data_IF_565459150326
#
_entry.id   IF_565459150326
#
_cell.length_a   1.000
_cell.length_b   1.000
_cell.length_c   1.000
_cell.angle_alpha   90.00
_cell.angle_beta   90.00
_cell.angle_gamma   90.00
#
_symmetry.space_group_name_H-M   'P 1'
#
loop_
_entity.id
_entity.type
_entity.pdbx_description
1 polymer ?
#
# COMPACT_ATOMS: atom_id res chain seq x y z
N UNK A 1 14.37 -4.77 -35.67
CA UNK A 1 13.51 -5.12 -35.53
C UNK A 1 11.95 -3.70 -35.21
N UNK A 2 10.96 -3.66 -35.70
CA UNK A 2 9.77 -3.40 -36.21
C UNK A 2 9.25 -2.75 -35.29
N UNK A 3 9.06 -1.40 -34.36
CA UNK A 3 8.54 -0.71 -33.25
C UNK A 3 7.12 -1.03 -33.56
N UNK A 4 6.30 -2.21 -33.17
CA UNK A 4 4.49 -2.48 -33.65
C UNK A 4 3.92 -0.82 -32.79
N UNK A 5 4.01 0.14 -33.66
CA UNK A 5 3.51 1.14 -32.83
C UNK A 5 1.56 1.46 -33.44
N UNK A 6 1.48 0.23 -34.15
CA UNK A 6 0.38 0.25 -34.93
C UNK A 6 -0.91 -0.58 -34.03
N UNK A 7 -0.50 -0.76 -32.58
CA UNK A 7 -1.36 -1.64 -31.67
C UNK A 7 -2.08 -0.85 -30.73
N UNK A 8 -1.63 0.30 -30.91
CA UNK A 8 -2.03 1.62 -29.99
C UNK A 8 -3.10 2.28 -29.99
N UNK A 9 -3.69 2.40 -31.69
CA UNK A 9 -4.11 3.16 -32.74
C UNK A 9 -5.69 2.76 -32.76
N UNK A 10 -6.07 1.05 -32.97
CA UNK A 10 -7.57 0.66 -33.13
C UNK A 10 -8.05 0.64 -31.90
N UNK A 11 -7.60 1.42 -30.79
CA UNK A 11 -7.92 0.98 -29.03
C UNK A 11 -9.04 1.98 -29.23
N UNK A 12 -9.10 3.15 -29.60
CA UNK A 12 -10.33 3.94 -29.00
C UNK A 12 -11.16 4.36 -30.02
N UNK A 13 -12.25 4.46 -29.78
CA UNK A 13 -13.78 4.85 -30.95
C UNK A 13 -12.73 5.95 -31.90
N UNK A 14 -13.23 6.04 -32.63
CA UNK A 14 -12.74 7.44 -34.05
C UNK A 14 -13.23 9.16 -32.95
N UNK A 15 -14.83 8.73 -32.70
CA UNK A 15 -15.20 9.91 -32.28
C UNK A 15 -14.63 10.24 -30.80
N UNK A 16 -13.76 9.38 -29.96
CA UNK A 16 -13.32 9.93 -28.91
C UNK A 16 -11.51 9.79 -28.97
N UNK A 17 -11.35 9.01 -29.96
CA UNK A 17 -9.73 9.41 -30.55
C UNK A 17 -9.80 10.73 -31.19
N UNK A 18 -10.44 11.35 -32.01
CA UNK A 18 -10.94 12.68 -32.42
C UNK A 18 -10.81 13.65 -31.15
N UNK A 19 -11.45 13.25 -30.42
CA UNK A 19 -11.31 14.62 -29.24
C UNK A 19 -9.96 13.98 -28.26
N UNK A 20 -9.48 13.07 -27.98
CA UNK A 20 -7.62 12.76 -27.46
C UNK A 20 -6.76 13.08 -28.36
N UNK A 21 -7.25 13.02 -29.50
CA UNK A 21 -6.06 13.53 -30.55
C UNK A 21 -6.23 15.49 -30.87
N UNK A 22 -7.24 15.70 -30.45
CA UNK A 22 -7.20 17.06 -30.74
C UNK A 22 -6.75 17.91 -29.33
N UNK A 23 -6.76 16.90 -27.88
CA UNK A 23 -6.50 17.36 -26.97
C UNK A 23 -4.71 17.11 -26.91
N UNK A 24 -4.48 15.88 -27.36
CA UNK A 24 -3.16 15.48 -27.64
C UNK A 24 -2.30 16.39 -28.84
N UNK A 25 -2.57 17.24 -29.57
CA UNK A 25 -2.17 17.56 -30.39
C UNK A 25 -2.04 19.10 -29.60
N UNK A 26 -3.18 19.94 -29.05
CA UNK A 26 -2.92 21.17 -27.78
C UNK A 26 -1.42 20.66 -27.09
N UNK A 27 -1.64 20.14 -26.41
CA UNK A 27 -0.36 19.53 -25.32
C UNK A 27 0.83 19.13 -26.32
N UNK A 28 0.77 18.65 -27.12
CA UNK A 28 2.19 17.96 -27.57
C UNK A 28 2.78 19.27 -28.38
N UNK A 29 2.12 20.46 -29.12
CA UNK A 29 2.76 21.67 -29.29
C UNK A 29 3.03 22.99 -28.18
N UNK A 30 2.51 22.72 -26.94
CA UNK A 30 3.09 23.25 -25.58
C UNK A 30 4.33 22.16 -24.79
N UNK A 31 4.61 21.24 -25.34
CA UNK A 31 5.76 20.05 -24.74
C UNK A 31 5.48 19.60 -23.70
N UNK A 32 3.70 19.54 -23.27
CA UNK A 32 3.42 19.18 -22.42
C UNK A 32 3.02 17.31 -22.16
N UNK A 33 4.13 16.71 -21.44
CA UNK A 33 3.98 15.44 -21.58
C UNK A 33 2.71 14.53 -20.32
N UNK A 34 2.01 14.28 -21.11
CA UNK A 34 1.09 13.36 -20.24
C UNK A 34 1.16 11.67 -20.27
N UNK A 35 1.57 10.81 -19.44
CA UNK A 35 1.61 10.04 -19.03
C UNK A 35 -0.01 9.32 -18.23
N UNK A 36 -0.62 8.51 -19.79
CA UNK A 36 -1.85 8.05 -19.13
C UNK A 36 -1.94 6.41 -19.19
N UNK A 37 -2.12 6.42 -17.99
CA UNK A 37 -2.59 4.64 -18.25
C UNK A 37 -3.67 4.71 -18.26
N UNK A 38 -4.06 3.82 -19.45
CA UNK A 38 -5.23 2.90 -19.56
C UNK A 38 -6.27 2.04 -18.62
N UNK A 39 -7.51 2.53 -18.86
CA UNK A 39 -8.29 1.60 -17.65
C UNK A 39 -7.75 0.33 -17.66
N UNK A 40 -8.25 -0.23 -16.24
CA UNK A 40 -8.04 -1.88 -16.04
C UNK A 40 -8.17 -3.02 -17.00
N UNK A 41 -9.68 -2.76 -17.31
CA UNK A 41 -9.84 -3.82 -18.46
C UNK A 41 -8.80 -3.89 -20.03
N UNK A 42 -8.82 -2.51 -20.11
CA UNK A 42 -7.18 -1.96 -21.51
C UNK A 42 -6.26 -2.78 -21.13
N UNK A 43 -6.14 -2.56 -19.59
CA UNK A 43 -4.25 -2.85 -19.19
C UNK A 43 -4.03 -4.51 -19.38
N UNK A 44 -5.28 -5.19 -18.99
CA UNK A 44 -5.56 -6.83 -18.50
C UNK A 44 -5.12 -6.83 -20.29
N UNK A 45 -6.03 -6.53 -21.59
CA UNK A 45 -5.88 -7.18 -22.30
C UNK A 45 -4.50 -7.09 -23.31
N UNK A 46 -4.04 -5.55 -22.66
CA UNK A 46 -2.74 -5.57 -22.94
C UNK A 46 -1.81 -6.54 -22.56
N UNK A 47 -1.96 -6.79 -21.76
CA UNK A 47 -0.72 -7.79 -20.63
C UNK A 47 -0.67 -9.28 -21.13
N UNK A 48 -2.16 -9.67 -21.63
CA UNK A 48 -2.55 -10.70 -22.05
C UNK A 48 -1.75 -11.13 -23.28
N UNK A 49 -1.17 -11.37 -24.09
CA UNK A 49 -0.54 -11.59 -25.02
C UNK A 49 -0.67 -12.95 -25.65
N UNK A 50 -1.61 -13.84 -24.78
CA UNK A 50 -2.08 -14.60 -26.09
C UNK A 50 -3.63 -14.02 -26.26
N UNK A 51 -3.96 -13.14 -26.30
CA UNK A 51 -5.24 -12.54 -27.35
C UNK A 51 -5.10 -12.35 -28.81
N UNK A 52 -5.22 -12.92 -29.52
CA UNK A 52 -4.82 -12.06 -31.16
C UNK A 52 -5.72 -10.79 -31.02
N UNK A 53 -4.80 -9.70 -31.77
CA UNK A 53 -5.50 -8.55 -31.80
C UNK A 53 -6.27 -7.82 -32.45
N UNK A 54 -6.97 -9.08 -33.24
CA UNK A 54 -8.64 -9.48 -34.05
C UNK A 54 -9.58 -9.40 -33.26
N UNK A 55 -9.59 -9.26 -31.56
CA UNK A 55 -10.76 -9.26 -30.89
C UNK A 55 -11.14 -8.03 -30.27
N UNK A 56 -12.34 -7.72 -30.82
CA UNK A 56 -13.23 -6.50 -30.36
C UNK A 56 -13.71 -6.44 -28.87
N UNK A 57 -13.41 -7.48 -28.15
CA UNK A 57 -14.30 -7.40 -26.95
C UNK A 57 -13.49 -6.45 -25.69
N UNK A 58 -11.90 -6.63 -25.88
CA UNK A 58 -11.14 -5.80 -24.92
C UNK A 58 -11.48 -4.52 -24.79
N UNK A 59 -12.40 -3.82 -25.92
CA UNK A 59 -12.65 -2.13 -26.23
C UNK A 59 -14.13 -2.23 -26.67
N UNK A 60 -14.79 -3.09 -26.25
CA UNK A 60 -16.63 -2.81 -26.21
C UNK A 60 -16.82 -2.19 -24.89
N UNK A 61 -16.79 -0.63 -24.91
CA UNK A 61 -17.53 -0.04 -24.21
C UNK A 61 -18.66 -0.10 -23.64
N UNK A 62 -19.40 0.15 -22.92
CA UNK A 62 -20.86 -0.87 -22.71
C UNK A 62 -21.73 0.35 -23.48
N UNK A 63 -22.41 -0.10 -24.74
CA UNK A 63 -23.60 0.73 -25.31
C UNK A 63 -24.17 1.47 -24.49
N UNK A 64 -24.19 2.61 -24.14
CA UNK A 64 -25.39 3.31 -23.55
C UNK A 64 -24.88 5.08 -22.66
N UNK A 65 -24.07 4.73 -22.01
CA UNK A 65 -22.90 5.32 -20.98
C UNK A 65 -21.96 5.11 -21.51
N UNK A 66 -20.64 5.78 -22.29
CA UNK A 66 -19.56 5.61 -22.05
C UNK A 66 -18.48 6.69 -21.05
N UNK A 67 -18.49 5.77 -19.92
CA UNK A 67 -17.56 6.13 -18.96
C UNK A 67 -16.12 5.67 -19.38
N UNK A 68 -15.32 6.05 -19.41
CA UNK A 68 -13.73 5.94 -19.91
C UNK A 68 -13.10 6.44 -18.75
N UNK A 69 -12.01 5.60 -17.83
CA UNK A 69 -11.19 5.63 -16.47
C UNK A 69 -9.54 6.00 -17.30
N UNK A 70 -9.18 6.65 -17.12
CA UNK A 70 -7.59 7.11 -17.14
C UNK A 70 -6.58 7.19 -15.63
N UNK A 71 -5.63 7.01 -15.59
CA UNK A 71 -4.59 7.55 -14.86
C UNK A 71 -3.72 8.30 -15.69
N UNK A 72 -2.76 8.98 -14.58
CA UNK A 72 -2.24 10.60 -14.98
C UNK A 72 -1.26 10.32 -14.08
N UNK A 73 0.07 9.96 -14.46
CA UNK A 73 1.53 10.13 -13.66
C UNK A 73 2.04 11.51 -13.90
N UNK A 74 2.39 12.06 -12.48
CA UNK A 74 2.82 13.33 -12.06
C UNK A 74 2.02 13.98 -12.04
N UNK A 75 2.46 15.45 -11.37
CA UNK A 75 1.82 16.62 -10.57
C UNK A 75 1.67 17.46 -11.97
N UNK A 76 0.63 18.28 -12.31
CA UNK A 76 0.19 19.03 -13.01
C UNK A 76 1.21 20.55 -12.07
N UNK A 77 1.86 21.00 -12.88
CA UNK A 77 2.81 22.14 -12.61
C UNK A 77 1.37 22.65 -12.59
N UNK A 78 0.97 24.05 -11.57
CA UNK A 78 -0.88 24.42 -11.23
C UNK A 78 -0.96 25.53 -12.39
N UNK A 79 0.11 26.04 -13.30
CA UNK A 79 0.15 26.98 -14.27
C UNK A 79 -0.36 25.67 -15.62
N UNK A 80 -0.09 24.56 -15.48
CA UNK A 80 -0.20 23.50 -16.76
C UNK A 80 -1.65 23.09 -16.67
N UNK A 81 -2.32 23.01 -15.52
CA UNK A 81 -3.38 22.56 -14.66
C UNK A 81 -4.68 23.91 -15.06
N UNK A 82 -4.18 25.21 -15.07
CA UNK A 82 -5.00 26.14 -15.59
C UNK A 82 -5.46 26.42 -17.13
N UNK A 83 -4.11 25.92 -17.95
CA UNK A 83 -4.25 25.76 -19.72
C UNK A 83 -5.08 24.72 -19.94
N UNK A 84 -4.77 23.67 -19.56
CA UNK A 84 -5.77 22.18 -19.27
C UNK A 84 -7.24 22.54 -18.85
N UNK A 85 -7.70 23.06 -17.67
CA UNK A 85 -8.99 23.25 -17.80
C UNK A 85 -9.78 24.84 -18.01
N UNK A 86 -8.83 25.77 -18.80
CA UNK A 86 -9.15 26.61 -19.58
C UNK A 86 -9.46 25.90 -21.10
N UNK A 87 -8.10 25.23 -21.57
CA UNK A 87 -9.09 24.56 -22.74
C UNK A 87 -10.17 24.09 -23.32
N UNK A 88 -10.13 23.17 -21.95
CA UNK A 88 -11.59 22.22 -22.18
C UNK A 88 -13.07 22.95 -21.61
N UNK A 89 -13.15 23.94 -20.80
CA UNK A 89 -13.54 24.86 -21.18
C UNK A 89 -14.09 25.59 -22.12
N UNK A 90 -13.23 25.83 -22.96
CA UNK A 90 -13.16 26.53 -24.50
C UNK A 90 -13.35 25.71 -25.50
N UNK A 91 -13.79 24.31 -25.54
CA UNK A 91 -14.11 23.18 -26.08
C UNK A 91 -15.37 22.52 -25.73
N UNK A 92 -15.86 23.44 -25.10
CA UNK A 92 -17.29 23.35 -24.75
C UNK A 92 -17.68 22.00 -23.12
N UNK A 93 -16.39 21.51 -22.78
CA UNK A 93 -16.51 20.07 -21.93
C UNK A 93 -16.80 20.99 -20.29
N UNK A 94 -17.36 20.45 -19.52
CA UNK A 94 -17.66 20.86 -17.77
C UNK A 94 -16.50 19.56 -17.49
N UNK A 95 -16.32 20.53 -16.54
CA UNK A 95 -14.44 20.00 -15.40
C UNK A 95 -14.87 20.20 -14.16
N UNK A 96 -15.07 18.98 -13.02
CA UNK A 96 -15.08 18.75 -11.61
C UNK A 96 -13.33 18.05 -11.41
N UNK A 97 -13.07 18.90 -10.06
CA UNK A 97 -11.77 18.24 -9.64
C UNK A 97 -11.57 18.22 -8.35
N UNK A 98 -11.27 17.03 -7.72
CA UNK A 98 -11.47 16.98 -6.57
C UNK A 98 -9.71 17.05 -6.08
N UNK A 99 -9.53 17.28 -5.45
CA UNK A 99 -8.28 17.75 -4.56
C UNK A 99 -8.51 17.61 -2.73
N UNK A 100 -7.36 16.95 -2.39
CA UNK A 100 -6.92 16.11 -1.34
C UNK A 100 -6.00 17.05 -0.50
N UNK A 101 -6.06 17.10 0.90
CA UNK A 101 -4.59 17.82 1.38
C UNK A 101 -3.45 16.71 0.89
N UNK A 102 -1.99 17.59 0.80
CA UNK A 102 -0.97 16.06 0.28
C UNK A 102 -0.29 15.94 1.82
N UNK A 103 -0.40 14.60 1.50
CA UNK A 103 -0.26 13.80 2.81
C UNK A 103 1.18 14.10 3.24
N UNK A 104 2.29 14.03 2.37
CA UNK A 104 3.93 14.53 2.52
C UNK A 104 4.07 15.65 3.35
N UNK A 105 3.40 16.98 3.01
CA UNK A 105 3.71 17.93 3.77
C UNK A 105 2.29 18.59 4.73
N UNK A 106 1.10 17.34 5.24
CA UNK A 106 0.70 17.51 6.17
C UNK A 106 1.29 17.12 7.48
N UNK A 107 2.24 16.42 7.40
CA UNK A 107 2.71 15.47 8.25
C UNK A 107 3.66 16.46 8.91
N UNK A 108 4.08 17.86 8.04
CA UNK A 108 4.48 19.06 8.86
C UNK A 108 3.50 20.09 9.15
N UNK A 109 2.16 19.52 9.36
CA UNK A 109 0.87 20.69 9.57
C UNK A 109 1.24 21.30 8.45
N UNK A 110 1.21 21.65 7.32
CA UNK A 110 1.35 22.41 6.50
C UNK A 110 -0.14 21.72 5.34
N UNK A 111 -0.80 22.24 5.18
CA UNK A 111 -2.55 22.06 4.81
C UNK A 111 -2.01 23.07 2.97
N UNK A 112 -1.75 21.68 2.28
CA UNK A 112 -1.30 21.84 0.71
C UNK A 112 -2.49 21.30 -0.22
N UNK A 113 -3.40 21.62 -0.48
CA UNK A 113 -3.95 20.57 -1.63
C UNK A 113 -3.57 20.14 -2.79
N UNK A 114 -3.52 19.00 -3.36
CA UNK A 114 -2.93 18.06 -4.55
C UNK A 114 -4.12 17.58 -4.90
N UNK A 115 -4.67 17.99 -6.32
CA UNK A 115 -5.81 17.20 -7.31
C UNK A 115 -5.13 15.90 -7.14
N UNK A 116 -6.29 14.98 -6.98
CA UNK A 116 -6.80 13.39 -7.21
C UNK A 116 -7.56 13.07 -7.85
N UNK A 117 -8.34 13.78 -8.43
CA UNK A 117 -9.62 13.57 -9.93
C UNK A 117 -9.64 14.40 -10.75
N UNK A 118 -9.95 14.29 -11.57
CA UNK A 118 -10.62 15.07 -12.61
C UNK A 118 -12.08 14.58 -13.47
N UNK A 119 -12.82 14.65 -13.25
CA UNK A 119 -14.22 14.31 -14.20
C UNK A 119 -14.32 15.52 -15.35
N UNK A 120 -14.51 15.06 -16.26
CA UNK A 120 -14.54 15.74 -17.62
C UNK A 120 -15.73 15.12 -18.67
N UNK A 121 -16.50 15.77 -18.56
CA UNK A 121 -18.13 15.44 -19.16
C UNK A 121 -18.46 16.59 -20.69
N UNK A 122 -19.24 15.81 -21.28
CA UNK A 122 -19.52 16.65 -22.61
C UNK A 122 -21.17 16.37 -22.61
N UNK A 123 -21.74 17.16 -23.07
CA UNK A 123 -23.02 17.15 -23.23
C UNK A 123 -24.20 16.17 -23.91
N UNK A 124 -23.37 14.94 -23.84
CA UNK A 124 -23.95 13.71 -24.61
C UNK A 124 -23.62 12.57 -23.36
N UNK A 125 -23.71 12.72 -23.01
CA UNK A 125 -23.71 10.99 -21.97
C UNK A 125 -22.27 10.60 -22.08
N UNK A 126 -20.57 11.25 -22.41
CA UNK A 126 -19.73 10.83 -22.32
C UNK A 126 -19.08 11.35 -21.14
N UNK A 127 -18.52 10.39 -20.03
CA UNK A 127 -17.53 10.87 -18.96
C UNK A 127 -15.98 10.72 -19.34
N UNK A 128 -15.40 11.31 -18.79
CA UNK A 128 -14.15 10.91 -18.38
C UNK A 128 -13.72 11.13 -17.34
N UNK A 129 -13.13 10.50 -16.53
CA UNK A 129 -12.81 10.36 -15.13
C UNK A 129 -10.50 9.68 -15.44
N UNK A 130 -10.17 11.03 -14.87
CA UNK A 130 -8.99 11.04 -15.14
C UNK A 130 -8.36 10.71 -13.31
N UNK A 131 -7.50 9.98 -12.83
CA UNK A 131 -7.25 9.69 -11.79
C UNK A 131 -5.58 9.85 -11.31
N UNK A 132 -5.31 11.02 -10.43
CA UNK A 132 -3.77 11.18 -10.56
C UNK A 132 -3.14 10.38 -9.81
N UNK A 133 -1.98 9.87 -10.06
CA UNK A 133 -1.26 8.97 -9.61
C UNK A 133 0.28 9.98 -8.77
N UNK A 134 0.16 10.03 -7.60
CA UNK A 134 1.47 10.91 -6.73
C UNK A 134 2.51 9.84 -6.82
N UNK A 135 4.06 10.34 -6.77
CA UNK A 135 4.97 9.66 -6.24
C UNK A 135 5.28 9.70 -5.00
N UNK A 136 5.58 8.37 -4.05
CA UNK A 136 5.92 8.50 -2.69
C UNK A 136 7.21 8.15 -2.44
N UNK A 137 7.82 8.42 -1.33
CA UNK A 137 8.89 7.87 -1.14
C UNK A 137 9.71 6.68 -1.19
N UNK A 138 8.47 5.48 -1.00
CA UNK A 138 8.74 4.30 -0.41
C UNK A 138 8.53 3.80 -1.92
N UNK A 139 9.50 4.85 -3.20
CA UNK A 139 9.05 4.28 -4.75
C UNK A 139 7.58 3.47 -5.17
N UNK A 140 7.13 4.18 -4.90
CA UNK A 140 5.57 3.78 -5.46
C UNK A 140 4.37 4.48 -5.71
N UNK A 141 3.32 4.80 -6.56
CA UNK A 141 2.40 5.05 -6.72
C UNK A 141 1.77 5.34 -5.46
N UNK A 142 0.61 6.29 -5.64
CA UNK A 142 -0.11 6.57 -4.54
C UNK A 142 -1.29 7.30 -5.26
N UNK A 143 -2.92 7.06 -5.42
CA UNK A 143 -3.83 7.53 -5.33
C UNK A 143 -4.73 7.38 -4.42
N UNK A 144 -5.43 9.32 -4.34
CA UNK A 144 -7.04 8.90 -2.87
C UNK A 144 -8.02 8.28 -3.45
N UNK A 145 -8.67 8.05 -2.95
CA UNK A 145 -10.61 7.81 -3.12
C UNK A 145 -11.21 9.06 -3.44
N UNK A 146 -12.31 8.88 -4.27
CA UNK A 146 -12.67 10.09 -5.14
C UNK A 146 -13.92 9.95 -4.12
N UNK A 147 -14.22 9.83 -2.91
CA UNK A 147 -15.22 10.16 -1.67
C UNK A 147 -15.40 11.11 -1.29
N UNK A 148 -15.96 11.96 -2.17
CA UNK A 148 -16.47 13.07 -1.37
C UNK A 148 -16.88 13.02 0.26
N UNK A 149 -16.46 13.78 0.96
CA UNK A 149 -17.10 13.84 2.67
C UNK A 149 -18.02 14.56 2.56
N UNK A 150 -19.17 14.25 3.07
CA UNK A 150 -20.46 14.67 3.01
C UNK A 150 -20.48 16.12 3.46
N UNK A 151 -19.85 16.97 2.67
CA UNK A 151 -20.32 18.23 3.34
C UNK A 151 -20.90 19.41 2.46
N UNK A 152 -22.65 19.64 2.83
CA UNK A 152 -23.52 19.52 2.10
C UNK A 152 -23.95 21.00 1.42
N UNK A 153 -22.60 21.87 0.71
CA UNK A 153 -22.54 23.22 -0.18
C UNK A 153 -21.82 23.08 -1.36
N UNK A 154 -21.29 22.62 -1.93
CA UNK A 154 -21.10 22.22 -3.34
C UNK A 154 -21.24 21.61 -4.57
N UNK A 155 -21.92 22.16 -5.72
CA UNK A 155 -22.61 21.28 -6.64
C UNK A 155 -21.94 20.00 -7.12
N UNK A 156 -20.21 20.65 -7.18
CA UNK A 156 -19.56 19.94 -7.76
C UNK A 156 -19.32 18.40 -7.32
N UNK A 157 -19.71 18.12 -5.96
CA UNK A 157 -19.91 16.98 -5.83
C UNK A 157 -21.01 15.96 -5.78
N UNK A 158 -22.07 16.46 -6.01
CA UNK A 158 -22.80 16.07 -6.97
C UNK A 158 -22.93 15.05 -7.95
N UNK A 159 -21.67 15.65 -8.63
CA UNK A 159 -21.19 14.86 -9.99
C UNK A 159 -20.60 13.60 -9.84
N UNK A 160 -19.49 13.83 -9.05
CA UNK A 160 -19.07 12.64 -8.46
C UNK A 160 -19.12 11.44 -7.52
N UNK A 161 -20.73 11.99 -6.62
CA UNK A 161 -21.69 10.91 -5.82
C UNK A 161 -22.55 10.60 -7.12
N UNK A 162 -22.81 10.56 -7.95
CA UNK A 162 -23.50 10.01 -8.75
C UNK A 162 -22.78 8.79 -9.37
N UNK A 163 -21.35 9.13 -9.72
CA UNK A 163 -20.75 8.20 -10.24
C UNK A 163 -20.42 6.78 -9.66
N UNK A 164 -20.31 7.50 -7.84
CA UNK A 164 -19.78 6.51 -7.00
C UNK A 164 -20.80 5.25 -6.30
N UNK A 165 -22.45 5.67 -7.09
CA UNK A 165 -23.38 5.21 -5.91
C UNK A 165 -23.92 3.92 -7.33
N UNK A 166 -22.68 3.93 -8.44
CA UNK A 166 -23.40 2.58 -9.77
C UNK A 166 -22.86 1.39 -8.65
N UNK A 167 -23.29 0.49 -9.06
CA UNK A 167 -23.18 -1.18 -8.31
C UNK A 167 -21.65 -1.48 -8.69
N UNK A 168 -21.62 -0.62 -10.22
CA UNK A 168 -19.87 -1.03 -10.88
C UNK A 168 -19.07 0.19 -11.11
N UNK A 169 -19.18 0.62 -10.14
CA UNK A 169 -18.23 1.67 -10.24
C UNK A 169 -16.88 1.29 -9.70
N UNK A 170 -15.52 1.82 -10.64
CA UNK A 170 -14.44 1.06 -10.47
C UNK A 170 -13.66 1.56 -9.15
N UNK A 171 -12.68 0.65 -8.88
CA UNK A 171 -12.51 0.24 -7.66
C UNK A 171 -11.51 1.84 -6.63
N UNK A 172 -10.74 2.56 -8.04
CA UNK A 172 -9.96 3.62 -7.86
C UNK A 172 -10.96 4.86 -6.99
N UNK A 173 -12.24 4.35 -6.92
CA UNK A 173 -13.53 5.43 -6.70
C UNK A 173 -13.41 5.45 -4.95
N UNK A 174 -13.20 3.71 -4.91
CA UNK A 174 -13.62 3.47 -3.54
C UNK A 174 -13.03 3.59 -2.15
N UNK A 175 -11.48 3.58 -2.50
CA UNK A 175 -10.63 3.40 -1.16
C UNK A 175 -9.25 4.24 -2.16
N UNK A 176 -7.95 4.57 -1.17
CA UNK A 176 -6.88 4.98 -2.02
C UNK A 176 -6.09 3.66 -2.18
N UNK A 177 -5.29 3.63 -2.91
CA UNK A 177 -4.16 2.88 -3.18
C UNK A 177 -3.32 2.88 -3.09
N UNK A 178 -2.48 1.87 -3.78
CA UNK A 178 -0.72 2.35 -3.36
C UNK A 178 -0.14 0.81 -4.78
N UNK A 179 0.47 1.36 -5.44
CA UNK A 179 0.97 0.48 -6.53
C UNK A 179 2.82 0.70 -6.99
N UNK A 180 3.17 -0.46 -6.71
CA UNK A 180 4.60 -0.70 -6.81
C UNK A 180 4.95 0.46 -8.52
N UNK A 181 5.81 0.61 -8.41
CA UNK A 181 6.63 1.83 -9.97
C UNK A 181 7.08 0.72 -10.72
N UNK A 182 6.02 0.15 -11.79
CA UNK A 182 6.09 -0.62 -13.10
C UNK A 182 7.45 -0.24 -13.60
N UNK A 183 8.41 -1.06 -14.70
CA UNK A 183 9.06 -0.62 -15.74
C UNK A 183 7.59 -0.37 -16.74
N UNK A 184 7.62 1.39 -17.54
CA UNK A 184 7.22 1.48 -17.89
C UNK A 184 7.34 1.33 -19.47
N UNK A 185 6.06 0.59 -20.13
CA UNK A 185 6.45 0.41 -21.83
C UNK A 185 5.87 1.56 -22.37
N UNK A 186 6.86 2.43 -23.20
CA UNK A 186 6.24 3.25 -23.83
C UNK A 186 5.34 3.05 -25.41
N UNK A 187 4.30 3.60 -25.17
CA UNK A 187 3.30 3.62 -26.18
C UNK A 187 3.26 4.91 -27.02
N UNK A 188 3.34 5.07 -28.03
CA UNK A 188 3.18 6.18 -28.42
C UNK A 188 1.85 6.36 -29.93
N UNK A 189 1.31 7.17 -28.57
CA UNK A 189 -0.31 7.05 -29.42
C UNK A 189 -0.08 8.34 -30.76
N UNK A 190 1.28 8.73 -31.16
CA UNK A 190 1.14 9.61 -31.82
C UNK A 190 0.93 11.46 -31.88
N UNK A 191 1.93 12.27 -32.13
CA UNK A 191 1.64 13.44 -31.85
C UNK A 191 2.28 14.06 -30.94
N UNK A 192 3.35 13.24 -30.07
CA UNK A 192 3.95 13.10 -28.42
C UNK A 192 3.25 12.75 -27.37
N UNK A 193 2.29 12.44 -27.48
CA UNK A 193 1.74 11.33 -26.36
C UNK A 193 2.61 10.01 -26.42
N UNK A 194 2.56 9.90 -24.78
CA UNK A 194 3.62 8.68 -24.75
C UNK A 194 2.23 8.16 -23.67
N UNK A 195 1.85 7.19 -23.79
CA UNK A 195 0.91 5.82 -22.65
C UNK A 195 1.95 5.10 -22.07
N UNK A 196 1.78 4.72 -21.25
CA UNK A 196 3.03 3.89 -20.25
C UNK A 196 2.05 2.24 -19.60
N UNK A 197 2.36 1.26 -20.44
CA UNK A 197 1.73 0.31 -19.74
C UNK A 197 2.79 -0.48 -18.34
N UNK A 198 2.01 -1.30 -17.24
CA UNK A 198 3.20 -1.63 -16.50
C UNK A 198 3.52 -3.28 -17.16
N UNK A 199 5.04 -3.42 -17.08
CA UNK A 199 5.26 -4.84 -17.67
C UNK A 199 4.69 -5.87 -16.60
N UNK A 200 4.60 -5.76 -15.34
CA UNK A 200 4.21 -6.56 -14.31
C UNK A 200 2.46 -6.27 -14.10
N UNK A 201 1.65 -7.02 -14.45
CA UNK A 201 0.00 -6.34 -14.51
C UNK A 201 -0.19 -6.91 -13.32
N UNK A 202 0.20 -8.18 -12.73
CA UNK A 202 -0.27 -9.23 -11.70
C UNK A 202 -0.17 -7.96 -10.29
N UNK A 203 0.38 -7.29 -10.51
CA UNK A 203 0.76 -6.44 -9.07
C UNK A 203 -0.44 -5.11 -9.28
N UNK A 204 -0.66 -4.86 -10.26
CA UNK A 204 -1.47 -3.64 -10.21
C UNK A 204 -3.19 -3.91 -10.10
N UNK A 205 -3.48 -5.53 -10.32
CA UNK A 205 -4.70 -6.06 -10.40
C UNK A 205 -5.11 -6.48 -9.50
N UNK A 206 -5.73 -5.98 -7.86
CA UNK A 206 -6.01 -6.59 -6.34
C UNK A 206 -6.75 -5.34 -6.07
N UNK A 207 -7.68 -5.76 -5.19
CA UNK A 207 -8.27 -4.66 -4.19
C UNK A 207 -6.62 -4.49 -3.42
N UNK A 208 -6.14 -3.28 -3.49
CA UNK A 208 -4.87 -3.41 -2.55
C UNK A 208 -5.30 -1.94 -1.39
N UNK A 209 -6.39 -2.19 -1.03
CA UNK A 209 -6.68 -0.38 -0.35
C UNK A 209 -5.34 0.36 0.35
N UNK A 210 -4.94 1.16 0.66
CA UNK A 210 -3.94 2.11 0.78
C UNK A 210 -4.53 2.88 2.58
N UNK A 211 -3.94 2.74 3.43
CA UNK A 211 -4.42 3.33 4.61
C UNK A 211 -3.13 4.71 5.07
N UNK A 212 -3.55 6.15 5.43
CA UNK A 212 -2.15 6.95 5.21
C UNK A 212 -2.21 6.71 7.12
N UNK A 213 -0.90 7.12 7.51
CA UNK A 213 -0.60 7.38 9.10
C UNK A 213 -1.61 8.39 9.23
N UNK A 214 -2.36 8.24 10.53
CA UNK A 214 -3.23 9.42 10.94
C UNK A 214 -2.16 10.79 11.68
N UNK A 215 -1.49 11.91 11.26
CA UNK A 215 -0.67 12.62 11.39
C UNK A 215 -1.25 13.59 12.38
N UNK A 216 -2.19 13.62 12.66
CA UNK A 216 -3.21 14.65 13.46
C UNK A 216 -3.00 13.73 15.05
N UNK A 217 -3.85 12.04 14.80
CA UNK A 217 -3.06 11.03 16.28
C UNK A 217 -1.77 11.62 16.53
N UNK A 218 -1.32 11.26 15.49
CA UNK A 218 0.48 11.34 15.58
C UNK A 218 0.67 12.73 16.66
N UNK A 219 0.48 14.14 16.09
CA UNK A 219 1.14 15.01 16.54
C UNK A 219 0.14 15.32 18.03
N UNK A 220 -0.99 14.96 18.38
CA UNK A 220 -1.63 14.95 19.63
C UNK A 220 -1.06 13.59 20.30
N UNK A 221 -0.06 12.96 20.18
CA UNK A 221 0.09 11.78 20.80
C UNK A 221 1.94 12.78 21.37
N UNK A 222 2.61 12.96 20.53
CA UNK A 222 3.81 13.98 20.75
C UNK A 222 3.49 14.98 21.30
N UNK A 223 2.56 16.15 21.53
CA UNK A 223 2.22 17.04 22.49
C UNK A 223 1.64 16.65 23.49
N UNK A 224 1.29 15.53 24.19
CA UNK A 224 1.30 15.04 25.29
C UNK A 224 1.98 14.00 25.87
N UNK A 225 3.47 13.25 25.48
CA UNK A 225 3.92 12.44 25.45
C UNK A 225 5.67 13.19 25.44
N UNK A 226 5.42 14.15 24.45
CA UNK A 226 6.68 14.39 24.12
C UNK A 226 7.05 13.55 22.93
N UNK A 227 8.10 13.97 22.29
CA UNK A 227 8.98 13.42 20.95
C UNK A 227 10.48 13.04 21.34
N UNK A 228 10.95 11.55 21.48
CA UNK A 228 12.68 11.58 21.80
C UNK A 228 13.47 11.95 20.20
N UNK A 229 14.13 13.31 20.48
CA UNK A 229 14.44 13.52 19.29
C UNK A 229 16.21 13.02 19.68
N UNK A 230 16.38 12.43 20.46
CA UNK A 230 17.76 12.03 20.99
C UNK A 230 18.42 11.28 19.48
N UNK A 231 19.93 11.68 19.63
CA UNK A 231 20.91 10.64 18.51
C UNK A 231 20.37 9.41 18.72
N UNK A 232 20.28 9.17 20.05
CA UNK A 232 19.94 7.13 20.11
C UNK A 232 18.64 6.80 19.52
N UNK A 233 17.64 7.81 19.36
CA UNK A 233 16.36 7.35 18.67
C UNK A 233 16.42 7.57 17.20
N UNK A 234 16.92 8.66 17.02
CA UNK A 234 17.41 9.13 15.28
C UNK A 234 18.05 7.46 14.92
N UNK A 235 19.33 7.38 15.66
CA UNK A 235 20.15 5.97 14.86
C UNK A 235 19.08 4.46 15.10
N UNK A 236 18.22 4.97 15.91
CA UNK A 236 17.42 3.35 16.00
C UNK A 236 16.30 3.64 14.70
N UNK A 237 16.09 4.85 14.58
CA UNK A 237 14.89 4.37 13.35
C UNK A 237 16.00 4.43 12.24
N UNK A 238 16.84 4.70 12.09
CA UNK A 238 17.70 4.55 10.70
C UNK A 238 17.79 3.09 10.62
N UNK A 239 18.07 2.30 11.92
CA UNK A 239 18.32 0.87 11.57
C UNK A 239 17.47 0.13 11.30
N UNK A 240 15.88 0.10 11.94
CA UNK A 240 14.52 -0.25 12.12
C UNK A 240 14.30 0.08 10.17
N UNK A 241 14.72 1.32 9.76
CA UNK A 241 14.32 1.49 7.91
C UNK A 241 15.15 0.50 7.50
N UNK A 242 16.60 0.55 7.54
CA UNK A 242 17.34 -0.22 6.98
C UNK A 242 17.32 -2.05 6.91
N UNK A 243 16.71 -1.93 8.37
CA UNK A 243 16.45 -3.40 8.61
C UNK A 243 14.57 -3.48 7.38
N UNK A 244 13.86 -3.35 7.57
CA UNK A 244 12.67 -3.20 6.93
C UNK A 244 12.56 -3.25 5.07
N UNK A 245 14.06 -2.52 4.88
CA UNK A 245 14.38 -2.35 3.45
C UNK A 245 14.82 -3.82 3.06
N UNK A 246 15.54 -4.50 4.04
CA UNK A 246 15.87 -5.78 3.56
C UNK A 246 14.93 -6.66 3.86
N UNK A 247 14.11 -7.12 5.00
CA UNK A 247 13.14 -7.59 5.18
C UNK A 247 11.91 -7.90 3.93
N UNK A 248 11.75 -6.22 3.21
CA UNK A 248 10.91 -6.41 2.11
C UNK A 248 11.85 -6.71 0.53
N UNK A 249 12.52 -6.78 0.72
CA UNK A 249 13.44 -7.24 -0.56
C UNK A 249 13.47 -8.88 -1.01
N UNK A 250 14.09 -9.34 0.64
CA UNK A 250 14.58 -10.77 0.70
C UNK A 250 12.72 -11.77 0.84
N UNK A 251 11.65 -11.42 1.55
CA UNK A 251 10.28 -11.85 1.46
C UNK A 251 9.86 -11.69 0.40
N UNK A 252 9.92 -10.38 -0.72
CA UNK A 252 9.04 -10.07 -1.84
C UNK A 252 9.76 -10.88 -2.77
N UNK A 253 11.28 -11.19 -2.62
CA UNK A 253 11.91 -12.14 -4.01
C UNK A 253 11.42 -13.96 -3.55
N UNK A 254 10.72 -14.19 -2.28
CA UNK A 254 10.48 -15.03 -1.74
C UNK A 254 9.57 -15.65 -2.50
N UNK A 255 8.36 -14.17 -2.92
CA UNK A 255 6.90 -14.17 -2.45
C UNK A 255 6.07 -13.97 -1.53
N UNK A 256 6.72 -13.76 -0.63
CA UNK A 256 5.81 -14.48 0.83
C UNK A 256 5.37 -12.73 1.46
N UNK A 257 4.05 -12.47 1.34
CA UNK A 257 3.25 -11.58 1.98
C UNK A 257 3.70 -11.56 3.50
N UNK A 258 3.87 -10.12 3.69
CA UNK A 258 4.08 -9.89 5.19
C UNK A 258 3.73 -8.78 5.60
N UNK A 259 3.44 -8.17 7.33
CA UNK A 259 2.89 -7.20 7.47
C UNK A 259 4.22 -6.69 8.74
N UNK A 260 3.72 -5.17 8.84
CA UNK A 260 4.26 -4.89 10.48
C UNK A 260 3.27 -5.42 11.54
N UNK A 261 4.35 -5.78 12.80
CA UNK A 261 3.24 -6.41 13.31
C UNK A 261 3.43 -5.84 14.79
N UNK A 262 2.72 -6.15 15.64
CA UNK A 262 3.25 -5.74 17.70
C UNK A 262 3.79 -4.58 17.71
N UNK A 263 4.51 -4.25 18.29
CA UNK A 263 4.98 -2.77 18.93
C UNK A 263 5.47 -2.21 17.18
N UNK A 264 6.05 -2.61 16.45
CA UNK A 264 5.94 -1.94 14.79
C UNK A 264 4.83 -1.54 14.15
N UNK A 265 3.83 -2.19 14.48
CA UNK A 265 2.36 -1.75 14.30
C UNK A 265 2.18 -0.53 14.78
N UNK A 266 1.72 -0.72 16.46
CA UNK A 266 1.67 0.01 17.37
C UNK A 266 2.34 1.61 17.31
N UNK A 267 3.96 1.62 16.71
CA UNK A 267 4.34 2.46 16.31
C UNK A 267 3.59 3.22 15.68
N UNK A 268 3.44 2.86 14.36
CA UNK A 268 2.84 3.20 13.16
C UNK A 268 1.51 3.83 13.28
N UNK A 269 0.88 2.92 13.75
CA UNK A 269 -0.43 3.46 13.97
C UNK A 269 -1.06 4.85 15.39
N UNK A 270 -0.01 4.59 16.44
CA UNK A 270 0.17 5.58 17.06
C UNK A 270 1.15 7.14 17.27
N UNK A 271 1.72 6.63 16.72
CA UNK A 271 2.71 8.11 16.47
C UNK A 271 3.34 8.01 15.08
N UNK A 272 2.63 7.29 14.13
CA UNK A 272 3.36 7.51 12.24
C UNK A 272 5.34 6.92 12.75
N UNK A 273 5.41 6.72 13.34
CA UNK A 273 6.72 6.46 14.02
C UNK A 273 7.16 5.24 15.03
N UNK A 274 8.26 5.07 14.99
CA UNK A 274 8.91 3.79 15.53
C UNK A 274 8.61 3.96 17.45
N UNK A 275 9.03 3.25 18.21
CA UNK A 275 8.91 3.63 19.25
C UNK A 275 10.13 3.40 20.00
N UNK A 276 11.07 4.67 20.04
CA UNK A 276 12.00 4.51 20.43
C UNK A 276 13.04 3.72 21.75
N UNK A 277 12.17 3.44 22.39
CA UNK A 277 12.76 2.74 23.33
C UNK A 277 12.72 1.25 22.97
N UNK A 278 12.36 0.52 22.12
CA UNK A 278 12.07 -0.76 21.58
C UNK A 278 13.50 -1.39 21.29
N UNK A 279 13.90 -1.83 20.94
CA UNK A 279 15.25 -2.57 20.15
C UNK A 279 14.79 -4.02 19.10
N UNK A 280 13.99 -4.12 18.71
CA UNK A 280 12.79 -4.92 18.58
C UNK A 280 12.12 -4.60 17.00
N UNK A 281 12.05 -4.88 15.92
CA UNK A 281 11.12 -5.31 14.98
C UNK A 281 10.12 -6.34 14.50
N UNK A 282 8.95 -6.52 14.82
CA UNK A 282 7.88 -7.34 15.00
C UNK A 282 7.51 -7.17 13.33
N UNK A 283 7.19 -8.32 12.30
CA UNK A 283 6.45 -8.69 11.92
C UNK A 283 5.31 -9.93 11.75
N UNK A 284 4.48 -9.86 11.09
CA UNK A 284 3.41 -10.79 11.01
C UNK A 284 3.78 -11.67 9.55
N UNK A 285 3.66 -12.62 9.19
CA UNK A 285 3.61 -13.46 7.88
C UNK A 285 2.71 -14.72 8.10
N UNK A 286 1.35 -14.64 7.29
CA UNK A 286 0.41 -16.05 7.91
C UNK A 286 0.96 -17.40 7.35
N UNK A 287 0.76 -18.51 8.21
CA UNK A 287 1.24 -20.00 8.13
C UNK A 287 1.68 -20.52 6.46
N UNK A 288 0.39 -20.17 5.92
CA UNK A 288 0.36 -20.88 4.59
C UNK A 288 1.37 -20.39 3.82
N UNK A 289 1.67 -18.91 4.36
CA UNK A 289 2.64 -18.42 3.11
C UNK A 289 4.29 -18.65 3.43
N UNK A 290 4.58 -19.16 4.57
CA UNK A 290 5.91 -19.89 5.09
C UNK A 290 6.94 -20.38 4.12
N UNK A 291 7.73 -19.88 4.13
CA UNK A 291 8.81 -21.08 3.51
C UNK A 291 10.07 -21.16 3.56
N UNK A 292 10.81 -22.67 4.03
CA UNK A 292 11.90 -22.94 4.90
C UNK A 292 12.77 -21.58 4.10
N UNK A 293 13.05 -21.64 2.90
CA UNK A 293 14.12 -20.57 2.25
C UNK A 293 14.13 -19.55 3.01
N UNK A 294 13.31 -18.81 4.08
CA UNK A 294 13.23 -17.53 4.66
C UNK A 294 14.45 -17.55 5.56
N UNK A 295 14.94 -19.01 6.29
CA UNK A 295 16.28 -19.10 7.27
C UNK A 295 17.50 -18.87 6.19
N UNK A 296 17.60 -19.50 5.23
CA UNK A 296 18.80 -19.15 4.85
C UNK A 296 18.88 -17.69 3.64
N UNK A 297 17.67 -17.34 3.25
CA UNK A 297 17.73 -15.88 2.58
C UNK A 297 18.40 -14.58 3.77
N UNK A 298 17.61 -14.86 4.73
CA UNK A 298 18.05 -13.92 5.87
C UNK A 298 19.32 -14.11 6.47
N UNK A 299 19.85 -15.48 6.29
CA UNK A 299 21.41 -15.47 6.98
C UNK A 299 22.54 -15.54 5.92
N UNK A 300 22.20 -15.57 4.57
CA UNK A 300 23.18 -15.25 3.31
C UNK A 300 22.89 -13.60 3.40
N UNK A 301 22.35 -12.86 3.62
CA UNK A 301 22.36 -11.39 4.10
C UNK A 301 23.14 -11.06 5.26
N UNK A 302 23.57 -11.72 5.95
CA UNK A 302 24.13 -10.98 7.46
C UNK A 302 23.01 -10.62 8.24
N UNK A 303 21.60 -11.79 8.50
CA UNK A 303 21.16 -11.40 9.26
C UNK A 303 20.77 -12.73 10.09
N UNK A 304 21.68 -13.19 11.03
CA UNK A 304 21.56 -14.66 11.19
C UNK A 304 20.11 -14.92 11.93
N UNK A 305 20.04 -16.40 11.90
CA UNK A 305 19.17 -16.66 13.08
C UNK A 305 19.33 -16.83 14.62
N UNK A 306 18.67 -16.51 15.39
CA UNK A 306 19.15 -16.41 16.40
C UNK A 306 17.73 -17.06 17.25
N UNK A 307 16.89 -17.14 16.97
CA UNK A 307 15.52 -18.00 18.12
C UNK A 307 14.86 -18.89 16.88
N UNK A 308 14.93 -19.74 17.11
CA UNK A 308 13.45 -20.99 16.51
C UNK A 308 12.17 -21.31 17.59
N UNK A 309 11.35 -21.03 17.83
CA UNK A 309 10.24 -21.32 18.73
C UNK A 309 9.38 -22.35 17.73
N UNK A 310 8.49 -22.82 18.54
CA UNK A 310 7.06 -23.95 17.76
C UNK A 310 7.83 -24.75 16.97
N UNK A 311 6.81 -24.76 15.75
CA UNK A 311 6.70 -25.65 14.60
C UNK A 311 5.54 -25.23 14.03
N UNK A 312 5.87 -25.30 12.74
CA UNK A 312 5.13 -24.94 11.38
C UNK A 312 3.47 -25.59 12.13
N UNK A 313 2.92 -26.17 12.41
CA UNK A 313 1.85 -26.58 12.91
C UNK A 313 0.97 -26.06 14.16
N UNK A 314 2.40 -25.64 14.68
CA UNK A 314 2.04 -24.23 16.29
C UNK A 314 2.80 -23.95 16.74
N UNK A 315 2.57 -22.60 17.06
CA UNK A 315 3.00 -21.29 17.80
C UNK A 315 4.35 -20.98 17.00
N UNK A 316 4.78 -20.85 15.63
CA UNK A 316 6.28 -20.85 15.26
C UNK A 316 6.78 -19.82 15.09
N UNK A 317 7.13 -19.18 15.53
CA UNK A 317 8.36 -18.10 15.55
C UNK A 317 9.87 -18.02 14.80
N UNK A 318 10.33 -17.30 14.47
CA UNK A 318 11.87 -16.87 13.71
C UNK A 318 12.32 -16.04 14.25
N UNK A 319 13.15 -15.88 14.90
CA UNK A 319 14.20 -14.36 15.80
C UNK A 319 15.39 -14.22 14.54
N UNK A 320 15.24 -12.93 14.13
CA UNK A 320 16.89 -12.84 13.52
C UNK A 320 17.56 -11.51 14.11
N UNK A 321 18.58 -11.43 13.60
CA UNK A 321 19.64 -10.32 14.39
C UNK A 321 20.12 -9.57 13.14
N UNK A 322 19.84 -7.96 12.65
CA UNK A 322 20.99 -6.87 11.70
C UNK A 322 21.35 -6.41 12.97
N UNK A 323 22.69 -6.74 13.34
CA UNK A 323 23.47 -6.14 14.05
C UNK A 323 22.70 -6.03 15.72
N UNK A 324 22.42 -4.83 16.08
CA UNK A 324 22.36 -4.75 17.57
C UNK A 324 20.26 -4.71 17.37
N UNK A 325 19.81 -5.10 16.37
CA UNK A 325 18.19 -4.86 16.13
C UNK A 325 17.84 -6.49 15.59
N UNK A 326 17.03 -6.90 16.73
CA UNK A 326 16.11 -7.98 16.77
C UNK A 326 15.12 -7.59 15.60
N UNK A 327 15.04 -8.79 14.66
CA UNK A 327 13.53 -9.00 14.24
C UNK A 327 13.23 -10.32 13.85
N UNK A 328 11.46 -9.92 14.80
CA UNK A 328 10.74 -11.06 14.98
C UNK A 328 9.88 -11.42 14.15
N UNK A 329 9.60 -12.32 13.17
CA UNK A 329 8.89 -13.08 12.51
C UNK A 329 7.65 -13.95 13.25
N UNK A 330 6.23 -13.25 13.36
CA UNK A 330 5.42 -14.11 14.32
C UNK A 330 4.19 -14.77 13.19
N UNK A 331 4.31 -16.29 12.82
CA UNK A 331 3.51 -17.02 12.03
C UNK A 331 2.14 -16.91 12.94
N UNK A 332 1.08 -16.49 11.80
CA UNK A 332 -0.29 -16.56 12.14
C UNK A 332 -1.14 -17.27 11.52
N UNK A 333 -1.76 -17.89 12.24
CA UNK A 333 -3.12 -18.97 11.52
C UNK A 333 -4.56 -18.58 11.78
N UNK A 334 -5.05 -18.92 10.22
CA UNK A 334 -6.21 -18.39 10.92
C UNK A 334 -7.59 -19.61 10.87
N UNK A 335 -7.91 -19.07 12.06
CA UNK A 335 -9.47 -19.75 12.29
C UNK A 335 -10.58 -19.29 11.51
N UNK A 336 -11.66 -20.07 11.61
CA UNK A 336 -12.70 -19.72 10.92
C UNK A 336 -13.78 -18.23 11.38
N UNK A 337 -13.27 -18.25 12.66
CA UNK A 337 -13.70 -16.81 13.41
C UNK A 337 -12.53 -15.87 13.93
N UNK A 338 -11.13 -16.15 14.17
CA UNK A 338 -10.02 -15.62 14.61
C UNK A 338 -8.91 -15.66 13.49
N UNK A 339 -8.10 -14.67 13.77
CA UNK A 339 -6.36 -15.20 13.83
C UNK A 339 -5.86 -15.34 15.42
N UNK A 340 -4.90 -15.91 14.67
CA UNK A 340 -3.74 -16.15 16.04
C UNK A 340 -2.11 -16.54 16.12
N UNK A 341 -1.20 -16.07 16.79
CA UNK A 341 -0.14 -16.21 16.87
C UNK A 341 0.07 -16.88 18.14
N UNK A 342 1.44 -17.57 17.99
CA UNK A 342 1.96 -18.09 18.96
C UNK A 342 3.31 -17.56 20.01
N UNK A 343 3.36 -18.04 21.15
CA UNK A 343 4.63 -17.73 21.59
C UNK A 343 5.44 -18.71 23.01
N UNK A 344 6.33 -18.89 22.79
CA UNK A 344 7.13 -19.54 23.42
C UNK A 344 7.84 -19.30 24.66
N UNK A 345 8.10 -19.83 25.67
CA UNK A 345 8.73 -19.61 26.89
C UNK A 345 9.75 -20.85 27.25
N UNK A 346 10.71 -19.90 26.40
CA UNK A 346 12.26 -21.01 26.22
C UNK A 346 12.44 -21.79 27.67
N UNK A 347 12.08 -21.38 28.68
CA UNK A 347 12.93 -21.63 30.23
C UNK A 347 11.98 -23.02 30.68
N UNK A 348 10.71 -23.01 30.42
CA UNK A 348 9.69 -23.74 31.06
C UNK A 348 9.02 -24.74 29.97
N UNK A 349 9.06 -24.15 28.37
CA UNK A 349 8.57 -24.62 27.56
C UNK A 349 6.68 -24.06 27.65
N UNK A 350 6.06 -23.33 28.41
CA UNK A 350 5.22 -22.56 28.20
C UNK A 350 4.84 -21.93 26.74
N UNK A 351 3.96 -22.48 26.21
CA UNK A 351 3.24 -21.47 25.26
C UNK A 351 1.95 -20.76 25.58
N UNK A 352 1.70 -19.75 24.53
CA UNK A 352 1.03 -18.60 25.04
C UNK A 352 0.36 -18.69 23.05
N UNK A 353 -1.14 -17.71 23.80
CA UNK A 353 -1.99 -17.78 22.35
C UNK A 353 -2.29 -16.22 22.53
N UNK A 354 -2.53 -15.57 21.50
CA UNK A 354 -2.65 -14.23 21.08
C UNK A 354 -3.54 -14.33 19.99
N UNK A 355 -4.94 -13.84 20.56
CA UNK A 355 -6.22 -14.05 19.85
C UNK A 355 -6.47 -12.60 19.30
N UNK A 356 -6.63 -12.81 17.69
CA UNK A 356 -6.89 -11.26 16.63
C UNK A 356 -8.56 -11.52 16.34
N UNK A 357 -8.83 -10.37 16.23
CA UNK A 357 -10.13 -10.50 14.94
C UNK A 357 -9.99 -10.84 13.38
N UNK A 358 -10.46 -11.17 12.84
CA UNK A 358 -10.25 -11.18 11.58
C UNK A 358 -9.44 -10.14 10.75
N UNK A 359 -8.66 -9.79 10.24
CA UNK A 359 -7.83 -9.16 9.11
C UNK A 359 -8.25 -9.30 8.38
N UNK A 360 -8.24 -8.20 6.61
CA UNK A 360 -7.18 -7.92 5.53
C UNK A 360 -6.13 -7.31 5.29
N UNK A 361 -5.18 -7.35 4.88
CA UNK A 361 -4.07 -7.15 4.38
C UNK A 361 -4.04 -5.69 3.54
N UNK A 362 -3.50 -4.64 4.34
CA UNK A 362 -3.74 -3.19 3.14
C UNK A 362 -2.31 -1.86 3.08
N UNK A 363 -2.34 -1.96 2.46
CA UNK A 363 -0.94 -1.20 1.80
C UNK A 363 -0.78 0.44 2.87
N UNK A 364 0.36 0.93 3.38
CA UNK A 364 0.47 2.07 3.87
C UNK A 364 2.21 2.32 3.27
N UNK A 365 2.40 3.61 3.99
CA UNK A 365 4.07 4.30 3.87
C UNK A 365 3.89 4.10 5.45
N UNK A 366 5.44 3.09 5.72
CA UNK A 366 5.95 3.42 7.32
C UNK A 366 7.62 4.09 6.71
N UNK A 367 7.66 5.24 7.57
CA UNK A 367 9.80 4.86 7.49
C UNK A 367 9.77 5.18 6.19
N UNK A 368 9.22 5.82 4.86
CA UNK A 368 9.61 6.09 3.72
C UNK A 368 9.46 4.51 3.09
N UNK A 369 9.02 3.34 3.47
CA UNK A 369 8.63 2.37 2.90
C UNK A 369 7.66 2.02 2.51
N UNK A 370 6.88 1.39 1.53
CA UNK A 370 5.61 0.59 1.22
C UNK A 370 5.37 -0.38 1.98
N UNK A 371 4.86 -0.84 3.26
CA UNK A 371 4.47 -1.73 3.57
C UNK A 371 3.24 -2.53 3.21
N UNK A 372 2.78 -3.39 4.26
CA UNK A 372 1.57 -4.05 4.73
C UNK A 372 0.78 -4.09 5.90
N UNK A 373 0.06 -3.92 6.32
CA UNK A 373 -0.73 -2.96 7.63
C UNK A 373 -2.13 -4.68 7.44
N UNK A 374 -2.79 -4.97 8.96
CA UNK A 374 -3.63 -5.21 9.11
C UNK A 374 -4.71 -3.99 9.06
N UNK A 375 -5.88 -3.93 7.79
CA UNK A 375 -6.76 -2.86 7.64
C UNK A 375 -7.80 -2.39 8.49
N UNK A 376 -7.92 -3.28 9.34
CA UNK A 376 -8.47 -3.09 10.65
C UNK A 376 -7.53 -2.51 11.83
N UNK A 377 -6.91 -1.94 11.59
CA UNK A 377 -5.53 -1.76 11.82
C UNK A 377 -6.13 -1.25 13.98
N UNK A 378 -6.79 -0.44 14.30
CA UNK A 378 -7.38 0.07 15.41
C UNK A 378 -7.75 -1.52 16.25
N UNK A 379 -8.41 -2.17 15.53
CA UNK A 379 -9.00 -3.61 16.17
C UNK A 379 -8.09 -4.10 16.40
N UNK A 380 -7.00 -4.35 15.37
CA UNK A 380 -5.55 -5.15 16.11
C UNK A 380 -4.90 -4.68 16.72
N UNK A 381 -4.58 -3.48 17.36
CA UNK A 381 -3.88 -2.91 18.05
C UNK A 381 -4.82 -2.98 19.49
N UNK A 382 -5.75 -2.98 19.42
CA UNK A 382 -6.85 -3.09 20.90
C UNK A 382 -6.87 -4.54 21.20
N UNK A 383 -6.92 -5.22 20.34
CA UNK A 383 -6.74 -6.35 20.70
C UNK A 383 -5.32 -7.08 21.54
N UNK A 384 -4.25 -6.43 20.59
CA UNK A 384 -3.04 -6.59 21.63
C UNK A 384 -2.35 -5.86 22.55
N UNK A 385 -2.79 -4.14 22.64
CA UNK A 385 -2.90 -3.49 23.36
C UNK A 385 -3.87 -3.32 24.32
N UNK A 386 -5.13 -3.25 24.22
CA UNK A 386 -6.13 -3.05 25.17
C UNK A 386 -6.73 -1.69 24.26
N UNK A 387 -7.80 -0.71 25.04
CA UNK A 387 -8.37 0.52 25.48
C UNK A 387 -7.16 1.35 25.13
N UNK A 388 -6.18 1.68 26.30
CA UNK A 388 -5.30 2.08 26.76
C UNK A 388 -3.70 2.21 25.95
N UNK A 389 -3.98 1.58 24.87
CA UNK A 389 -2.80 1.74 23.56
C UNK A 389 -2.23 3.27 23.31
N UNK A 390 -2.98 4.19 23.65
CA UNK A 390 -2.49 5.40 23.62
C UNK A 390 -1.18 5.86 24.64
N UNK A 391 -1.55 5.30 25.52
CA UNK A 391 -0.19 5.67 26.97
C UNK A 391 0.71 4.29 26.73
N UNK A 392 2.35 5.14 26.61
CA UNK A 392 3.50 4.34 26.67
C UNK A 392 3.44 3.93 27.78
N UNK A 393 3.60 1.99 27.53
CA UNK A 393 4.23 1.42 28.51
C UNK A 393 5.75 1.50 28.29
N UNK A 394 6.22 1.06 29.18
CA UNK A 394 8.16 1.09 29.11
C UNK A 394 8.33 -0.60 29.58
N UNK A 395 7.02 -0.63 30.70
CA UNK A 395 7.60 -2.71 30.98
C UNK A 395 6.77 -2.97 30.71
N UNK A 396 6.92 -3.96 29.49
CA UNK A 396 5.65 -4.69 29.05
C UNK A 396 6.23 -5.92 28.95
N UNK A 397 5.11 -6.82 29.58
CA UNK A 397 5.57 -8.41 29.67
C UNK A 397 4.54 -9.20 28.64
N UNK A 398 5.21 -9.79 27.34
CA UNK A 398 4.51 -10.43 26.74
C UNK A 398 3.54 -11.29 26.98
N UNK A 399 3.85 -12.00 28.15
CA UNK A 399 2.50 -13.18 28.47
C UNK A 399 1.87 -12.60 29.12
N UNK A 400 1.47 -11.41 30.27
CA UNK A 400 0.58 -10.88 30.99
C UNK A 400 0.26 -9.50 30.34
N UNK A 401 0.86 -8.77 29.80
CA UNK A 401 0.06 -7.18 29.75
C UNK A 401 -0.90 -7.53 28.05
N UNK A 402 -0.65 -7.84 27.37
CA UNK A 402 -1.80 -7.91 26.02
C UNK A 402 -3.21 -8.96 26.67
N UNK A 403 -4.21 -8.29 26.36
CA UNK A 403 -5.41 -8.54 27.15
C UNK A 403 -5.94 -9.82 25.88
N UNK A 404 -5.13 -10.15 24.75
CA UNK A 404 -5.62 -11.10 24.24
C UNK A 404 -4.75 -12.22 24.44
N UNK A 405 -3.68 -12.52 24.96
CA UNK A 405 -2.77 -13.48 25.56
C UNK A 405 -3.41 -14.85 26.38
N UNK A 406 -3.12 -15.91 26.40
CA UNK A 406 -4.09 -16.66 27.29
C UNK A 406 -2.66 -17.77 27.13
N UNK A 407 -2.93 -19.01 28.68
CA UNK A 407 -1.69 -19.65 28.56
C UNK A 407 -1.79 -20.91 27.75
N UNK A 408 -1.60 -21.42 26.50
CA UNK A 408 -1.63 -22.73 25.61
C UNK A 408 -1.44 -23.78 25.77
N UNK A 409 -0.81 -24.28 27.28
CA UNK A 409 -0.24 -25.29 27.82
C UNK A 409 1.29 -25.27 27.69
N UNK A 410 1.89 -26.41 27.44
CA UNK A 410 3.74 -26.71 27.74
C UNK A 410 3.77 -27.63 26.72
N UNK A 411 5.24 -27.53 26.30
CA UNK A 411 5.75 -28.71 25.39
C UNK A 411 6.01 -29.49 25.83
N UNK A 412 5.67 -30.90 25.58
CA UNK A 412 6.33 -31.84 25.79
C UNK A 412 7.93 -31.66 25.91
N UNK A 413 8.51 -32.53 27.21
CA UNK A 413 9.94 -31.93 27.00
C UNK A 413 10.96 -32.68 25.86
N UNK A 414 10.25 -33.75 25.60
CA UNK A 414 11.08 -34.54 24.75
C UNK A 414 11.14 -33.45 23.25
N UNK A 415 9.85 -32.57 22.98
CA UNK A 415 9.88 -31.83 21.73
C UNK A 415 10.58 -30.62 21.76
N UNK A 416 11.00 -30.13 23.52
CA UNK A 416 11.96 -29.22 23.13
C UNK A 416 13.27 -29.35 22.50
N UNK A 417 14.14 -29.89 22.07
CA UNK A 417 15.21 -29.84 20.96
C UNK A 417 14.79 -29.61 19.59
N UNK A 418 13.77 -29.52 19.52
CA UNK A 418 12.64 -28.97 17.97
C UNK A 418 12.28 -27.99 18.31
N UNK A 419 11.16 -27.32 19.35
CA UNK A 419 10.44 -26.58 19.08
C UNK A 419 10.95 -25.12 20.27
N UNK A 420 12.43 -25.80 20.87
CA UNK A 420 13.21 -24.41 21.32
C UNK A 420 14.58 -24.47 20.86
N UNK A 421 14.76 -23.67 19.92
CA UNK A 421 16.16 -23.94 19.42
C UNK A 421 16.58 -22.27 19.61
N UNK A 422 17.72 -22.02 20.17
CA UNK A 422 18.40 -20.85 20.19
C UNK A 422 19.83 -20.96 20.02
N UNK A 423 20.24 -20.05 19.04
CA UNK A 423 21.70 -20.27 17.99
C UNK A 423 22.34 -18.70 18.64
N UNK A 424 23.61 -19.49 19.07
CA UNK A 424 24.90 -18.13 19.08
C UNK A 424 24.77 -17.31 17.62
N UNK A 425 25.46 -16.07 18.22
CA UNK A 425 25.48 -15.08 17.19
C UNK A 425 26.85 -15.40 17.03
N UNK A 426 27.19 -15.30 15.46
CA UNK A 426 28.63 -15.73 14.70
C UNK A 426 29.46 -14.72 15.88
N UNK A 427 30.48 -14.90 16.68
CA UNK A 427 31.75 -14.37 16.78
C UNK A 427 32.27 -13.01 16.15
N UNK A 428 32.07 -11.82 16.35
CA UNK A 428 32.18 -10.83 15.36
C UNK A 428 33.88 -10.33 15.60
#
# INVERSE_FOLDING_TARGET
MRSDSSVCLDVVPSSLLFSLLSFSIFLSRKKTLFSILAQHGILQCLADKTIPVERPSCFDLPRGHAFVQFGSLGQFAAQKEHDFLSFLSHAGYQTSKLSVPNPKVLAHGLEVLIPTHYLISQKQNTALHVVVFHERPGNFWWHAAAVAEEDDTNKTEISFNRLITSASSPQFIKSDGAYDKAEVLPCDLGGGLHSFAPTQFDTFVGEQPFIECNTTRARLFHAIHGRDETPEAELFRLKVHRLLVKVKQLLGELNVPFWISSGTCLGFFRQCDVIPYTTDVDIGVFIKDYKPEIISAFSTHDIPLTHLFGKVEDSYELSFRDRDVKLDIFFFYEEDDHIWNGGTQARTGKKFKYTFPKFKLCWTEFLDIKLRIPCETQKYIEANYGLNWFQPIKRWDWKASPPNVEENGVWPVEEWPHVIKLFPLPES
#
